data_IF_182260051353
#
_entry.id   IF_182260051353
#
_cell.length_a   1.000
_cell.length_b   1.000
_cell.length_c   1.000
_cell.angle_alpha   90.00
_cell.angle_beta   90.00
_cell.angle_gamma   90.00
#
_symmetry.space_group_name_H-M   'P 1'
#
loop_
_entity.id
_entity.type
_entity.pdbx_description
1 polymer ?
#
# COMPACT_ATOMS: atom_id res chain seq x y z
N UNK A 1 9.13 -14.69 -0.78
CA UNK A 1 7.63 -15.86 -0.79
C UNK A 1 6.31 -14.70 -0.83
N UNK A 2 6.67 -13.31 0.08
CA UNK A 2 5.68 -12.45 -0.11
C UNK A 2 5.14 -12.01 -1.30
N UNK A 3 6.48 -12.26 -2.35
CA UNK A 3 5.96 -11.08 -3.68
C UNK A 3 4.89 -12.77 -4.76
N UNK A 4 5.40 -13.47 -3.97
CA UNK A 4 4.90 -15.31 -5.02
C UNK A 4 3.07 -15.24 -4.37
N UNK A 5 2.91 -14.96 -3.36
CA UNK A 5 1.36 -14.91 -2.61
C UNK A 5 0.86 -13.36 -3.28
N UNK A 6 0.97 -12.21 -3.55
CA UNK A 6 0.69 -11.28 -4.12
C UNK A 6 0.51 -11.46 -5.34
N UNK A 7 1.48 -12.23 -6.32
CA UNK A 7 0.80 -12.69 -7.61
C UNK A 7 -0.29 -13.59 -7.96
N UNK A 8 -0.24 -14.65 -6.91
CA UNK A 8 -1.58 -15.23 -6.84
C UNK A 8 -2.84 -14.72 -6.34
N UNK A 9 -2.51 -13.84 -5.67
CA UNK A 9 -3.85 -13.22 -5.64
C UNK A 9 -4.29 -12.03 -6.60
N UNK A 10 -3.12 -11.27 -7.03
CA UNK A 10 -3.59 -10.40 -7.87
C UNK A 10 -3.77 -10.48 -9.54
N UNK A 11 -3.33 -11.72 -9.63
CA UNK A 11 -3.80 -12.16 -11.25
C UNK A 11 -4.61 -13.05 -11.32
N UNK A 12 -5.81 -13.34 -10.80
CA UNK A 12 -7.25 -13.78 -10.89
C UNK A 12 -7.55 -12.64 -10.25
N UNK A 13 -7.53 -11.50 -9.81
CA UNK A 13 -8.77 -10.43 -9.11
C UNK A 13 -8.49 -9.44 -10.51
N UNK A 14 -7.64 -9.13 -11.33
CA UNK A 14 -6.95 -8.84 -12.47
C UNK A 14 -7.78 -9.40 -13.35
N UNK A 15 -7.61 -10.84 -13.98
CA UNK A 15 -8.41 -11.08 -14.58
C UNK A 15 -10.26 -11.25 -14.42
N UNK A 16 -10.29 -11.16 -13.47
CA UNK A 16 -11.91 -11.04 -12.68
C UNK A 16 -12.59 -9.92 -13.39
N UNK A 17 -11.73 -8.60 -12.58
CA UNK A 17 -12.10 -6.94 -12.89
C UNK A 17 -12.19 -7.10 -15.05
N UNK A 18 -10.98 -7.92 -15.52
CA UNK A 18 -11.12 -7.63 -16.78
C UNK A 18 -12.19 -8.54 -17.85
N UNK A 19 -12.72 -9.66 -17.09
CA UNK A 19 -13.66 -10.56 -17.40
C UNK A 19 -15.42 -10.02 -16.95
N UNK A 20 -15.40 -9.26 -16.03
CA UNK A 20 -16.40 -8.51 -15.66
C UNK A 20 -16.96 -7.30 -16.47
N UNK A 21 -15.63 -6.78 -16.90
CA UNK A 21 -16.40 -5.33 -17.78
C UNK A 21 -16.44 -5.65 -18.73
N UNK A 22 -17.73 -4.97 -19.39
CA UNK A 22 -18.17 -5.12 -20.77
C UNK A 22 -17.55 -4.05 -21.83
N UNK A 23 -16.35 -3.49 -21.59
CA UNK A 23 -15.27 -3.22 -22.26
C UNK A 23 -14.47 -3.49 -23.27
N UNK A 24 -13.74 -3.78 -23.87
CA UNK A 24 -12.83 -4.58 -24.43
C UNK A 24 -11.42 -3.55 -24.05
N UNK A 25 -10.24 -4.22 -23.62
CA UNK A 25 -8.83 -4.06 -22.55
C UNK A 25 -8.82 -2.51 -23.65
N UNK A 26 -8.69 -2.60 -25.48
CA UNK A 26 -8.37 -1.79 -26.17
C UNK A 26 -8.76 -0.31 -25.99
N UNK A 27 -9.27 -0.38 -25.60
CA UNK A 27 -10.83 1.18 -25.47
C UNK A 27 -11.00 1.56 -23.88
N UNK A 28 -11.41 0.66 -23.02
CA UNK A 28 -10.44 1.06 -21.59
C UNK A 28 -9.63 1.48 -20.84
N UNK A 29 -8.53 1.12 -21.59
CA UNK A 29 -7.10 1.78 -21.04
C UNK A 29 -6.39 2.45 -22.13
N UNK A 30 -6.07 3.66 -22.04
CA UNK A 30 -5.51 4.77 -22.57
C UNK A 30 -3.64 4.15 -22.10
N UNK A 31 -3.23 4.20 -23.35
CA UNK A 31 -1.71 3.77 -24.17
C UNK A 31 -1.18 4.71 -22.74
N UNK A 32 -1.21 5.57 -21.84
CA UNK A 32 -0.67 6.62 -21.37
C UNK A 32 -0.64 6.12 -19.85
N UNK A 33 -1.82 5.14 -19.18
CA UNK A 33 -2.45 4.70 -18.26
C UNK A 33 -1.57 3.14 -18.18
N UNK A 34 -1.46 2.90 -19.16
CA UNK A 34 -0.80 1.60 -18.94
C UNK A 34 0.53 1.51 -18.69
N UNK A 35 1.32 2.62 -19.04
CA UNK A 35 2.40 3.08 -18.63
C UNK A 35 2.49 3.38 -17.40
N UNK A 36 2.17 4.10 -16.94
CA UNK A 36 1.93 4.31 -15.35
C UNK A 36 1.84 2.92 -14.43
N UNK A 37 0.56 2.61 -14.91
CA UNK A 37 0.45 1.19 -14.33
C UNK A 37 1.44 0.16 -13.90
N UNK A 38 2.18 -0.13 -15.00
CA UNK A 38 3.50 -1.00 -15.60
C UNK A 38 4.82 -0.29 -14.73
N UNK A 39 4.63 1.17 -14.45
CA UNK A 39 5.90 1.75 -13.80
C UNK A 39 5.56 1.44 -11.95
N UNK A 40 4.54 2.51 -11.85
CA UNK A 40 4.19 2.03 -10.38
C UNK A 40 4.25 0.95 -9.88
N UNK A 41 3.50 0.13 -10.49
CA UNK A 41 3.57 -1.89 -10.31
C UNK A 41 4.37 -2.14 -9.66
N UNK A 42 5.58 -1.95 -11.11
CA UNK A 42 7.29 -2.24 -10.72
C UNK A 42 7.65 -1.64 -9.69
N UNK A 43 7.95 -0.47 -9.35
CA UNK A 43 8.59 0.68 -8.73
C UNK A 43 8.39 0.44 -7.20
N UNK A 44 6.84 0.58 -7.46
CA UNK A 44 6.64 0.94 -5.58
C UNK A 44 6.78 -0.44 -4.82
N UNK A 45 6.74 -1.35 -5.33
CA UNK A 45 6.80 -2.76 -4.57
C UNK A 45 8.49 -2.82 -4.39
N UNK A 46 9.07 -2.61 -5.48
CA UNK A 46 10.48 -2.93 -5.76
C UNK A 46 11.52 -1.66 -4.40
N UNK A 47 11.20 -0.63 -4.92
CA UNK A 47 12.01 0.73 -3.58
C UNK A 47 11.56 0.24 -2.82
N UNK A 48 10.24 0.09 -2.10
CA UNK A 48 9.45 -0.17 -1.03
C UNK A 48 10.13 -1.00 0.48
N UNK A 49 10.38 -2.12 -0.78
CA UNK A 49 11.43 -3.50 -0.15
C UNK A 49 12.37 -3.24 0.06
N UNK A 50 13.23 -2.54 -0.94
CA UNK A 50 14.82 -2.71 -0.38
C UNK A 50 14.84 -1.87 0.82
N UNK A 51 14.16 -0.60 0.50
CA UNK A 51 13.73 0.65 1.81
C UNK A 51 13.46 -0.11 3.29
N UNK A 52 12.98 -1.19 3.62
CA UNK A 52 12.49 -1.81 4.32
C UNK A 52 13.19 -3.06 4.74
N UNK A 53 14.23 -3.21 3.66
CA UNK A 53 14.90 -4.40 4.41
C UNK A 53 16.35 -4.04 4.63
N UNK A 54 16.86 -2.26 3.97
CA UNK A 54 17.71 -1.72 4.84
C UNK A 54 17.69 -1.35 6.23
N UNK A 55 16.35 -0.75 6.42
CA UNK A 55 16.11 -0.26 7.72
C UNK A 55 15.89 -1.51 8.52
N UNK A 56 15.28 -2.49 8.30
CA UNK A 56 15.50 -3.73 9.30
C UNK A 56 16.98 -3.56 9.14
N UNK A 57 18.18 -3.67 8.61
CA UNK A 57 19.21 -4.16 8.26
C UNK A 57 20.24 -3.50 9.46
N UNK A 58 19.73 -2.27 9.35
CA UNK A 58 20.65 -0.95 9.94
C UNK A 58 20.36 -1.30 11.58
N UNK A 59 18.48 -1.03 11.93
CA UNK A 59 17.66 -0.83 13.14
C UNK A 59 17.52 -1.62 13.96
N UNK A 60 17.23 -3.18 13.03
CA UNK A 60 16.84 -4.18 13.86
C UNK A 60 15.12 -4.50 13.92
N UNK A 61 15.00 -5.36 13.52
CA UNK A 61 13.16 -5.62 13.19
C UNK A 61 12.65 -4.98 14.06
N UNK A 62 13.03 -4.98 15.65
CA UNK A 62 12.08 -4.23 16.71
C UNK A 62 11.55 -2.63 16.70
N UNK A 63 12.89 -2.38 16.42
CA UNK A 63 13.18 -0.84 15.58
C UNK A 63 12.12 -0.17 14.35
N UNK A 64 12.50 -1.31 13.09
CA UNK A 64 11.83 -1.40 12.05
C UNK A 64 10.27 -1.24 11.74
N UNK A 65 10.15 -2.48 12.74
CA UNK A 65 8.33 -2.68 12.99
C UNK A 65 7.22 -1.66 13.27
N UNK A 66 7.59 -0.92 14.09
CA UNK A 66 6.71 -0.09 14.51
C UNK A 66 7.09 1.31 13.51
N UNK A 67 8.34 1.56 12.74
CA UNK A 67 8.11 2.34 11.86
C UNK A 67 7.30 2.38 10.65
N UNK A 68 7.46 0.81 10.02
CA UNK A 68 6.65 0.75 9.29
C UNK A 68 4.80 0.44 9.38
N UNK A 69 4.45 0.44 11.00
CA UNK A 69 3.46 0.53 11.03
C UNK A 69 3.01 1.96 11.04
N UNK A 70 3.54 2.63 11.21
CA UNK A 70 2.92 3.73 11.11
C UNK A 70 3.11 4.45 9.51
N UNK A 71 3.28 4.03 8.78
CA UNK A 71 3.24 4.10 7.22
C UNK A 71 2.10 4.90 7.00
N UNK A 72 0.77 4.11 7.79
CA UNK A 72 -0.94 4.95 7.51
C UNK A 72 -0.48 6.39 7.52
N UNK A 73 -0.02 6.73 8.88
CA UNK A 73 0.22 8.23 9.11
C UNK A 73 1.21 9.12 7.98
N UNK A 74 2.17 8.60 7.52
CA UNK A 74 2.32 9.23 6.59
C UNK A 74 2.06 9.22 5.10
N UNK A 75 1.41 7.96 4.69
CA UNK A 75 0.38 7.79 3.41
C UNK A 75 -0.69 9.14 3.51
N UNK A 76 -1.46 9.05 4.78
CA UNK A 76 -2.34 10.01 4.55
C UNK A 76 -2.48 11.47 4.47
N UNK A 77 -0.74 11.89 5.36
CA UNK A 77 -0.38 13.30 5.44
C UNK A 77 0.27 13.60 4.28
N UNK A 78 0.77 12.71 3.45
CA UNK A 78 1.15 12.99 1.90
C UNK A 78 -0.30 12.99 0.81
N UNK A 79 -1.29 11.87 1.06
CA UNK A 79 -2.38 12.31 0.42
C UNK A 79 -3.29 13.72 0.34
N UNK A 80 -3.20 14.01 1.66
CA UNK A 80 -3.96 15.33 2.08
C UNK A 80 -3.23 16.77 1.67
N UNK A 81 -1.88 16.72 1.35
CA UNK A 81 -0.55 17.34 0.69
C UNK A 81 -0.50 17.15 -1.14
N UNK A 82 -0.77 16.07 -1.05
CA UNK A 82 -0.62 16.13 -2.65
C UNK A 82 -2.27 15.98 -3.46
N UNK A 83 -2.82 15.19 -2.84
CA UNK A 83 -3.84 15.22 -3.62
C UNK A 83 -5.39 16.24 -3.14
N UNK A 84 -4.91 16.75 -1.92
CA UNK A 84 -5.39 17.70 -1.48
C UNK A 84 -7.16 17.43 -0.70
N UNK A 85 -7.03 16.12 -0.67
CA UNK A 85 -8.27 15.52 -0.64
C UNK A 85 -8.92 15.91 1.17
N UNK A 86 -10.12 16.54 1.01
CA UNK A 86 -10.76 17.06 1.86
C UNK A 86 -10.78 16.07 2.85
N UNK A 87 -10.16 16.12 4.77
CA UNK A 87 -10.60 15.85 5.49
C UNK A 87 -11.94 15.20 6.10
N UNK A 88 -12.54 14.29 5.44
CA UNK A 88 -13.87 14.17 5.92
C UNK A 88 -13.71 13.75 7.58
N UNK A 89 -15.22 13.67 8.13
CA UNK A 89 -14.55 13.05 9.61
C UNK A 89 -14.41 11.16 9.86
N UNK A 90 -14.98 10.68 8.42
CA UNK A 90 -14.81 9.43 8.10
C UNK A 90 -13.91 9.22 8.15
N UNK A 91 -12.76 10.27 7.46
CA UNK A 91 -11.06 9.94 7.39
C UNK A 91 -10.43 9.59 8.42
N UNK A 92 -10.72 10.91 9.42
CA UNK A 92 -10.32 11.16 10.14
C UNK A 92 -10.64 9.94 11.81
N UNK A 93 -11.88 9.64 11.59
CA UNK A 93 -12.18 7.99 12.18
C UNK A 93 -11.48 6.93 12.01
N UNK A 94 -11.46 6.70 10.61
CA UNK A 94 -10.80 5.40 10.15
C UNK A 94 -9.13 5.52 10.62
N UNK A 95 -8.80 6.89 10.05
CA UNK A 95 -7.46 7.08 10.84
C UNK A 95 -6.85 6.79 12.44
N UNK A 96 -8.14 7.29 12.94
CA UNK A 96 -8.36 6.63 14.27
C UNK A 96 -8.32 5.24 14.97
N UNK A 97 -9.07 4.67 13.87
CA UNK A 97 -9.24 3.04 13.93
C UNK A 97 -8.01 2.25 13.74
N UNK A 98 -7.27 2.85 12.28
CA UNK A 98 -6.20 2.26 12.14
C UNK A 98 -4.70 2.42 13.02
N UNK A 99 -4.69 3.75 13.73
CA UNK A 99 -3.62 4.26 14.92
C UNK A 99 -3.86 2.90 16.05
N UNK A 100 -5.18 3.00 16.61
CA UNK A 100 -5.46 2.11 17.89
C UNK A 100 -5.21 0.84 17.08
N UNK A 101 -5.75 0.30 16.30
CA UNK A 101 -5.05 -1.45 15.56
C UNK A 101 -3.89 -1.57 16.55
N UNK A 102 -2.89 -0.46 15.26
CA UNK A 102 -1.51 -0.70 15.08
C UNK A 102 -1.21 -0.50 16.25
N UNK A 103 -1.43 0.60 17.25
CA UNK A 103 -1.19 0.35 18.99
C UNK A 103 -1.44 -0.53 19.52
N UNK A 104 -2.34 -1.40 19.38
CA UNK A 104 -2.75 -2.84 19.88
C UNK A 104 -1.93 -3.84 19.42
N UNK A 105 -1.61 -4.01 18.23
CA UNK A 105 -0.67 -5.04 17.66
C UNK A 105 0.58 -4.36 17.86
N UNK A 106 1.10 -3.32 18.22
CA UNK A 106 2.66 -3.39 19.23
C UNK A 106 2.66 -3.36 20.55
N UNK A 107 1.90 -3.44 20.86
CA UNK A 107 1.42 -3.37 21.98
C UNK A 107 1.58 -4.87 22.71
N UNK A 108 0.91 -5.80 22.25
CA UNK A 108 1.57 -7.06 21.93
C UNK A 108 2.99 -7.88 21.52
N UNK A 109 3.59 -7.28 21.05
CA UNK A 109 4.82 -7.57 20.00
C UNK A 109 5.94 -7.17 21.80
N UNK A 110 5.76 -6.65 22.41
CA UNK A 110 6.32 -6.60 23.77
C UNK A 110 6.73 -8.32 24.30
N UNK A 111 7.97 -8.83 24.61
CA UNK A 111 7.91 -9.77 25.88
C UNK A 111 8.25 -8.93 26.63
#
# INVERSE_FOLDING_TARGET
>A
MAVVWGLIVSLPLLAAVFALHPRPVSQAVAPQAAVWFVLVGLLGPCIGRVFNFIGVARLGAARATPLVNSAPLFTTLLAVVFLHEQLTLRIVLGMLSIVAGVGFLTGQQRP
#
